data_IF_356678458037
#
_entry.id   IF_356678458037
#
_cell.length_a   1.000
_cell.length_b   1.000
_cell.length_c   1.000
_cell.angle_alpha   90.00
_cell.angle_beta   90.00
_cell.angle_gamma   90.00
#
_symmetry.space_group_name_H-M   'P 1'
#
loop_
_entity.id
_entity.type
_entity.pdbx_description
1 polymer ?
#
# COMPACT_ATOMS: atom_id res chain seq x y z
N UNK A 1 8.38 -48.37 -2.51
CA UNK A 1 8.79 -47.18 -2.87
C UNK A 1 7.92 -45.97 -2.02
N UNK A 2 8.54 -45.65 -0.79
CA UNK A 2 7.59 -44.70 0.29
C UNK A 2 7.71 -42.76 -0.68
N UNK A 3 6.96 -42.35 -0.86
CA UNK A 3 7.42 -40.91 -1.91
C UNK A 3 7.44 -40.43 -0.72
N UNK A 4 8.67 -39.07 -0.04
CA UNK A 4 9.02 -38.56 0.42
C UNK A 4 7.83 -37.53 0.56
N UNK A 5 7.60 -37.09 1.52
CA UNK A 5 6.70 -36.07 1.63
C UNK A 5 7.16 -34.84 1.32
N UNK A 6 6.36 -34.41 0.27
CA UNK A 6 6.30 -32.80 -0.42
C UNK A 6 6.31 -31.68 0.95
N UNK A 7 7.49 -31.03 1.13
CA UNK A 7 7.60 -30.32 1.61
C UNK A 7 6.92 -29.18 1.50
N UNK A 8 5.52 -28.59 2.46
CA UNK A 8 4.79 -27.76 2.06
C UNK A 8 5.58 -26.47 1.52
N UNK A 9 5.29 -25.55 1.45
CA UNK A 9 5.67 -24.22 1.08
C UNK A 9 5.75 -22.82 2.16
N UNK A 10 7.12 -22.74 1.98
CA UNK A 10 6.79 -21.47 3.36
C UNK A 10 5.37 -20.51 3.62
N UNK A 11 5.52 -20.61 4.61
CA UNK A 11 3.94 -19.22 4.16
C UNK A 11 4.64 -18.00 4.72
N UNK A 12 3.80 -17.45 3.66
CA UNK A 12 3.80 -15.62 3.65
C UNK A 12 2.87 -14.85 4.10
N UNK A 13 2.54 -14.31 5.69
CA UNK A 13 1.81 -13.72 5.94
C UNK A 13 1.92 -12.03 5.36
N UNK A 14 0.74 -11.76 4.70
CA UNK A 14 0.57 -10.87 4.23
C UNK A 14 -0.48 -9.52 5.57
N UNK A 15 0.95 -8.84 5.94
CA UNK A 15 0.21 -8.08 7.10
C UNK A 15 -0.54 -6.98 7.10
N UNK A 16 -1.97 -6.75 6.59
CA UNK A 16 -2.66 -5.74 6.20
C UNK A 16 -4.47 -6.35 6.63
N UNK A 17 -5.07 -5.88 6.87
CA UNK A 17 -6.36 -5.75 7.11
C UNK A 17 -7.32 -4.59 5.70
N UNK A 18 -6.70 -4.38 5.03
CA UNK A 18 -7.53 -3.58 3.81
C UNK A 18 -7.27 -4.93 2.54
N UNK A 19 -9.15 -4.98 2.65
CA UNK A 19 -9.10 -6.30 1.45
C UNK A 19 -8.37 -5.41 0.13
N UNK A 20 -8.78 -4.52 -0.30
CA UNK A 20 -8.12 -3.63 -1.84
C UNK A 20 -6.78 -3.59 -1.31
N UNK A 21 -5.89 -3.41 -0.38
CA UNK A 21 -4.84 -3.27 -0.40
C UNK A 21 -3.77 -5.00 -0.60
N UNK A 22 -4.88 -5.69 0.00
CA UNK A 22 -4.22 -6.97 0.38
C UNK A 22 -4.44 -7.80 -1.25
N UNK A 23 -5.59 -7.79 -2.09
CA UNK A 23 -5.61 -7.93 -3.44
C UNK A 23 -4.49 -7.42 -4.08
N UNK A 24 -4.24 -5.98 -4.53
CA UNK A 24 -3.33 -5.47 -4.76
C UNK A 24 -1.81 -6.01 -4.85
N UNK A 25 -1.37 -6.13 -3.24
CA UNK A 25 0.04 -6.81 -2.64
C UNK A 25 -0.11 -8.72 -3.36
N UNK A 26 -1.21 -9.41 -3.27
CA UNK A 26 -1.31 -10.65 -3.88
C UNK A 26 -1.25 -10.78 -5.76
N UNK A 27 -1.74 -9.61 -6.15
CA UNK A 27 -1.42 -9.78 -7.48
C UNK A 27 0.16 -9.10 -7.93
N UNK A 28 0.42 -8.49 -7.36
CA UNK A 28 2.02 -7.88 -7.48
C UNK A 28 2.84 -8.80 -7.28
N UNK A 29 2.72 -9.79 -5.60
CA UNK A 29 4.00 -10.67 -5.27
C UNK A 29 3.64 -11.30 -6.85
N UNK A 30 2.40 -11.92 -7.26
CA UNK A 30 2.81 -12.71 -8.72
C UNK A 30 3.37 -14.38 -7.68
N UNK A 31 4.35 -14.88 -8.66
CA UNK A 31 4.61 -16.19 -8.15
C UNK A 31 5.84 -15.97 -7.57
N UNK A 32 5.65 -16.36 -6.30
CA UNK A 32 7.07 -16.43 -5.36
C UNK A 32 6.67 -18.09 -4.73
N UNK A 33 8.60 -18.43 -4.03
CA UNK A 33 8.15 -19.65 -3.81
C UNK A 33 7.52 -20.10 -1.86
N UNK A 34 6.49 -18.80 -2.01
CA UNK A 34 5.73 -18.76 -0.55
C UNK A 34 4.28 -19.13 -0.76
N UNK A 35 3.30 -19.77 0.33
CA UNK A 35 1.83 -19.28 0.43
C UNK A 35 2.28 -18.27 0.74
N UNK A 36 1.10 -17.93 0.21
CA UNK A 36 0.38 -16.28 0.30
C UNK A 36 -0.26 -16.15 1.46
N UNK A 37 -0.64 -15.78 2.44
CA UNK A 37 -2.05 -15.81 3.91
C UNK A 37 -2.12 -14.13 4.03
N UNK A 38 -3.04 -13.85 3.05
CA UNK A 38 -3.57 -12.46 3.31
C UNK A 38 -4.17 -12.44 5.37
N UNK A 39 -3.96 -11.15 5.76
CA UNK A 39 -4.84 -11.60 7.45
C UNK A 39 -5.49 -10.77 7.34
N UNK A 40 -5.96 -10.26 6.30
CA UNK A 40 -7.47 -9.76 6.23
C UNK A 40 -8.77 -10.86 6.02
N UNK A 41 -8.09 -12.23 5.50
CA UNK A 41 -8.64 -13.71 5.47
C UNK A 41 -8.53 -14.19 6.86
N UNK A 42 -7.89 -14.46 7.59
CA UNK A 42 -7.36 -14.75 9.65
C UNK A 42 -8.69 -14.42 10.29
N UNK A 43 -9.49 -15.42 10.61
CA UNK A 43 -10.85 -15.16 11.33
C UNK A 43 -9.82 -14.05 12.91
N UNK A 44 -10.64 -13.53 13.32
CA UNK A 44 -10.02 -12.68 14.61
C UNK A 44 -8.74 -11.98 14.58
N UNK A 45 -8.20 -11.87 13.41
CA UNK A 45 -6.87 -10.88 13.20
C UNK A 45 -7.10 -9.82 13.45
N UNK A 46 -6.35 -9.02 14.23
CA UNK A 46 -5.92 -7.54 14.61
C UNK A 46 -4.49 -7.24 13.95
N UNK A 47 -4.27 -5.87 13.86
CA UNK A 47 -3.18 -5.51 13.84
C UNK A 47 -3.39 -4.21 14.79
N UNK A 48 -2.16 -3.53 15.31
CA UNK A 48 -2.07 -2.51 16.31
C UNK A 48 -2.31 -1.37 15.26
N UNK A 49 -2.90 0.04 16.07
CA UNK A 49 -2.84 1.22 15.32
C UNK A 49 -1.55 1.54 14.96
N UNK A 50 -1.55 2.26 13.75
CA UNK A 50 -0.61 2.77 13.34
C UNK A 50 -0.26 4.49 13.90
N UNK A 51 0.45 4.55 15.08
CA UNK A 51 0.93 5.29 16.11
C UNK A 51 2.53 6.02 15.26
N UNK A 52 3.14 5.57 14.79
CA UNK A 52 4.50 6.09 13.66
C UNK A 52 3.72 6.62 13.15
N UNK A 53 5.35 8.35 13.34
CA UNK A 53 4.98 8.84 12.31
C UNK A 53 5.56 8.90 11.23
N UNK A 54 6.08 7.93 10.77
CA UNK A 54 6.76 7.51 9.93
C UNK A 54 6.21 5.86 8.95
N UNK A 55 6.11 5.88 7.85
CA UNK A 55 5.57 4.85 6.55
C UNK A 55 6.44 3.46 7.16
N UNK A 56 7.53 3.99 7.53
CA UNK A 56 8.53 2.75 8.08
C UNK A 56 8.39 2.32 9.04
N UNK A 57 8.07 3.17 10.39
CA UNK A 57 7.35 2.86 11.38
C UNK A 57 6.34 2.07 11.53
N UNK A 58 4.85 2.57 10.85
CA UNK A 58 3.93 1.78 10.69
C UNK A 58 3.84 0.33 10.11
N UNK A 59 4.61 0.31 9.07
CA UNK A 59 5.02 -1.41 7.80
C UNK A 59 5.76 -1.97 9.45
N UNK A 60 6.48 -1.34 10.17
CA UNK A 60 7.52 -2.30 10.66
C UNK A 60 6.59 -2.59 11.91
N UNK A 61 6.02 -1.84 12.28
CA UNK A 61 5.24 -1.97 13.47
C UNK A 61 3.94 -3.46 13.05
N UNK A 62 3.53 -3.45 11.89
CA UNK A 62 2.62 -4.63 11.51
C UNK A 62 2.95 -5.43 11.49
N UNK A 63 4.16 -5.45 10.30
CA UNK A 63 5.39 -6.37 9.92
C UNK A 63 5.40 -7.11 12.18
N UNK A 64 5.87 -7.09 12.50
CA UNK A 64 6.37 -7.19 14.02
C UNK A 64 4.97 -7.94 14.69
N UNK A 65 3.54 -7.01 14.72
CA UNK A 65 2.45 -7.58 15.59
C UNK A 65 2.26 -8.99 14.61
N UNK A 66 2.50 -9.11 13.68
CA UNK A 66 1.64 -10.26 12.44
C UNK A 66 2.78 -11.22 12.55
N UNK A 67 3.86 -11.39 13.50
CA UNK A 67 4.60 -12.64 13.77
C UNK A 67 4.45 -13.71 14.23
N UNK A 68 3.31 -13.78 15.23
CA UNK A 68 2.24 -14.44 15.84
C UNK A 68 1.40 -15.27 15.10
N UNK A 69 1.01 -15.08 13.79
CA UNK A 69 -0.06 -15.77 12.78
C UNK A 69 1.39 -16.68 11.82
N UNK A 70 1.66 -17.40 12.33
CA UNK A 70 2.84 -18.46 12.18
C UNK A 70 3.13 -18.01 10.47
N UNK A 71 3.67 -16.87 9.62
CA UNK A 71 4.30 -16.97 9.16
C UNK A 71 5.90 -17.52 8.65
N UNK A 72 6.28 -18.10 8.39
CA UNK A 72 7.82 -17.78 7.66
C UNK A 72 8.62 -16.61 7.50
N UNK A 73 7.33 -15.95 6.44
CA UNK A 73 7.92 -14.36 6.58
C UNK A 73 6.73 -13.68 6.82
N UNK A 74 6.93 -12.48 7.10
CA UNK A 74 5.97 -11.60 7.04
C UNK A 74 6.02 -10.27 6.14
N UNK A 75 5.12 -9.58 5.58
CA UNK A 75 5.28 -8.53 4.76
C UNK A 75 4.18 -8.09 5.02
N UNK A 76 4.54 -6.48 5.42
CA UNK A 76 3.46 -5.18 5.68
C UNK A 76 3.77 -4.26 4.52
N UNK A 77 2.72 -3.01 4.51
CA UNK A 77 2.88 -2.30 3.72
C UNK A 77 1.93 -1.00 4.79
N UNK A 78 2.97 -0.20 4.59
CA UNK A 78 2.22 1.42 5.26
C UNK A 78 2.33 2.24 4.01
N UNK A 79 1.13 3.48 3.63
CA UNK A 79 1.24 3.87 2.38
C UNK A 79 0.29 5.31 2.02
N UNK A 80 0.43 5.82 1.64
CA UNK A 80 -0.33 7.22 1.49
C UNK A 80 0.08 8.45 0.64
N UNK A 81 -0.88 9.47 0.19
CA UNK A 81 -0.57 10.30 -0.55
C UNK A 81 -0.39 11.73 0.38
N UNK A 82 0.77 12.26 -0.27
CA UNK A 82 1.33 13.24 0.22
C UNK A 82 1.15 14.68 -1.23
N UNK A 83 0.56 15.67 -0.38
CA UNK A 83 0.36 16.90 -1.37
C UNK A 83 0.81 17.73 -1.13
N UNK A 84 1.92 18.69 -1.47
CA UNK A 84 2.84 19.85 -1.66
C UNK A 84 2.03 21.48 -1.14
N UNK A 85 0.88 21.41 -1.61
CA UNK A 85 0.28 22.39 -0.88
C UNK A 85 -0.40 22.15 0.12
N UNK A 86 -0.70 20.82 0.89
CA UNK A 86 -0.89 20.81 2.04
C UNK A 86 0.37 20.55 2.77
N UNK A 87 1.58 20.87 2.94
CA UNK A 87 2.62 20.21 3.70
C UNK A 87 3.07 19.18 3.84
N UNK A 88 2.68 18.04 2.58
CA UNK A 88 3.10 16.37 2.66
C UNK A 88 1.95 15.69 3.35
N UNK A 89 0.57 16.99 3.68
CA UNK A 89 -0.46 15.94 3.93
C UNK A 89 -1.15 15.49 3.09
N UNK A 90 -2.10 14.89 3.02
CA UNK A 90 -2.35 13.75 4.36
C UNK A 90 -1.31 13.00 5.17
N UNK A 91 -0.28 12.51 3.77
CA UNK A 91 0.86 12.01 4.80
C UNK A 91 0.16 10.30 5.21
N UNK A 92 1.32 9.95 6.12
CA UNK A 92 0.78 8.67 7.00
C UNK A 92 -0.77 8.31 7.87
N UNK A 93 -1.30 10.43 7.54
CA UNK A 93 -2.60 9.46 8.00
C UNK A 93 -3.61 9.99 6.79
N UNK A 94 -3.50 9.16 5.75
CA UNK A 94 -4.31 9.10 4.45
C UNK A 94 -5.37 8.48 4.79
N UNK A 95 -5.35 6.96 4.95
CA UNK A 95 -6.22 5.98 5.55
C UNK A 95 -7.54 6.94 6.51
N UNK A 96 -6.79 7.56 7.53
CA UNK A 96 -8.16 8.39 8.19
C UNK A 96 -7.92 9.91 8.33
N UNK A 97 -7.96 10.77 7.04
CA UNK A 97 -7.45 11.90 6.59
C UNK A 97 -9.31 12.66 6.99
N UNK A 98 -9.01 13.29 7.97
CA UNK A 98 -10.89 13.57 7.86
C UNK A 98 -11.78 13.37 9.50
N UNK A 99 -11.02 12.20 9.81
CA UNK A 99 -11.30 11.71 11.14
C UNK A 99 -12.05 10.27 10.63
N UNK A 100 -12.87 9.71 12.22
CA UNK A 100 -13.71 8.45 11.86
C UNK A 100 -14.97 8.92 10.76
N UNK A 101 -15.73 8.08 10.30
CA UNK A 101 -17.08 8.31 9.61
C UNK A 101 -16.88 8.45 8.15
N UNK A 102 -15.57 9.13 7.65
CA UNK A 102 -15.53 9.24 5.97
C UNK A 102 -15.09 7.88 5.31
N UNK A 103 -15.77 7.72 4.31
CA UNK A 103 -15.27 6.84 2.94
C UNK A 103 -14.55 7.32 2.25
N UNK A 104 -13.60 6.52 1.18
CA UNK A 104 -12.98 6.87 0.27
C UNK A 104 -13.03 7.88 -0.51
N UNK A 105 -14.71 8.21 -0.82
CA UNK A 105 -15.06 9.56 -1.58
C UNK A 105 -15.25 10.85 -0.65
N UNK A 106 -15.88 10.76 0.79
CA UNK A 106 -15.68 11.72 2.01
C UNK A 106 -14.45 12.07 1.67
N UNK A 107 -13.44 11.19 1.98
CA UNK A 107 -12.14 11.83 2.25
C UNK A 107 -11.25 12.59 1.12
N UNK A 108 -12.02 11.79 -0.68
CA UNK A 108 -11.68 12.68 -1.59
C UNK A 108 -12.02 14.18 -1.82
N UNK A 109 -12.73 13.83 -1.58
CA UNK A 109 -14.32 15.46 -1.22
C UNK A 109 -13.62 15.98 -0.38
N UNK A 110 -12.86 15.93 0.58
CA UNK A 110 -12.45 16.89 1.44
C UNK A 110 -10.94 17.65 0.96
N UNK A 111 -9.94 16.13 0.57
CA UNK A 111 -8.47 16.79 -0.36
C UNK A 111 -9.03 18.13 -1.08
N UNK A 112 -10.11 17.55 -1.86
CA UNK A 112 -10.30 18.33 -3.23
C UNK A 112 -10.99 20.20 -2.47
N UNK A 113 -11.97 19.98 -1.31
CA UNK A 113 -11.90 21.09 -0.37
C UNK A 113 -10.93 21.97 -0.06
N UNK A 114 -9.86 20.99 0.30
CA UNK A 114 -8.55 21.66 0.83
C UNK A 114 -8.17 22.47 0.26
N UNK A 115 -8.29 22.05 -0.89
CA UNK A 115 -7.43 22.36 -2.03
C UNK A 115 -7.60 23.52 -3.22
N UNK A 116 -9.42 24.13 -2.77
CA UNK A 116 -10.07 25.23 -3.46
C UNK A 116 -9.10 26.69 -3.43
N UNK A 117 -9.29 26.70 -4.35
CA UNK A 117 -7.80 28.10 -4.69
C UNK A 117 -6.68 27.59 -5.11
N UNK A 118 -6.20 26.56 -4.80
CA UNK A 118 -5.09 26.59 -4.95
C UNK A 118 -4.72 26.22 -6.42
N UNK A 119 -4.12 26.61 -7.42
CA UNK A 119 -3.60 26.66 -8.50
C UNK A 119 -3.24 25.53 -9.07
N UNK A 120 -3.41 24.52 -10.36
CA UNK A 120 -3.40 23.38 -10.50
C UNK A 120 -1.91 22.88 -10.76
N UNK A 121 -0.75 24.11 -11.36
CA UNK A 121 0.43 23.85 -11.30
C UNK A 121 0.71 23.53 -9.89
N UNK A 122 0.33 23.87 -8.95
CA UNK A 122 1.06 23.96 -7.20
C UNK A 122 0.02 22.86 -7.11
N UNK A 123 -0.23 22.05 -7.17
CA UNK A 123 -1.35 20.81 -6.74
C UNK A 123 -0.47 19.17 -7.02
N UNK A 124 1.02 19.76 -7.11
CA UNK A 124 1.59 18.38 -7.15
C UNK A 124 2.08 17.39 -6.18
N UNK A 125 1.82 16.42 -6.31
CA UNK A 125 1.63 15.61 -4.89
C UNK A 125 2.10 13.99 -5.21
N UNK A 126 2.57 12.98 -4.65
CA UNK A 126 3.10 11.98 -4.89
C UNK A 126 2.35 10.38 -3.37
N UNK A 127 2.25 9.28 -4.46
CA UNK A 127 1.97 8.29 -3.16
C UNK A 127 3.57 7.58 -2.82
N UNK A 128 3.60 7.22 -1.58
CA UNK A 128 4.46 6.72 -1.14
C UNK A 128 4.29 5.51 -0.90
N UNK A 129 4.53 4.26 -0.88
CA UNK A 129 4.45 2.87 0.07
C UNK A 129 5.60 2.05 0.47
N UNK A 130 6.11 2.22 1.76
CA UNK A 130 6.94 1.29 2.23
C UNK A 130 6.79 -0.17 2.61
N UNK A 131 7.31 -1.25 2.20
CA UNK A 131 7.08 -2.73 2.66
C UNK A 131 8.02 -3.35 3.72
N UNK A 132 7.44 -3.60 4.60
CA UNK A 132 8.53 -3.94 5.82
C UNK A 132 8.87 -5.78 5.43
N UNK A 133 9.79 -6.15 5.41
CA UNK A 133 9.99 -7.47 5.43
C UNK A 133 10.46 -8.02 6.36
N UNK A 134 9.77 -8.98 7.43
CA UNK A 134 10.32 -10.00 8.27
C UNK A 134 10.31 -11.55 8.33
N UNK A 135 11.73 -12.04 8.00
CA UNK A 135 11.95 -13.33 8.32
C UNK A 135 11.67 -13.94 10.23
N UNK A 136 12.05 -15.07 10.42
CA UNK A 136 11.70 -15.78 11.59
C UNK A 136 12.71 -15.54 12.18
N UNK A 137 13.98 -15.20 11.58
CA UNK A 137 15.04 -14.59 12.12
C UNK A 137 15.74 -13.55 11.21
N UNK A 138 16.42 -12.91 11.91
CA UNK A 138 17.23 -11.80 11.54
C UNK A 138 16.36 -10.24 11.32
N UNK A 139 17.43 -9.37 11.18
CA UNK A 139 16.45 -7.67 11.23
C UNK A 139 15.41 -7.66 10.17
N UNK A 140 14.79 -7.03 10.32
CA UNK A 140 13.44 -6.68 9.13
C UNK A 140 14.30 -5.74 8.20
N UNK A 141 13.38 -6.17 6.78
CA UNK A 141 14.22 -4.79 5.79
C UNK A 141 13.32 -4.34 5.06
N UNK A 142 13.47 -2.99 5.13
CA UNK A 142 12.38 -2.21 4.45
C UNK A 142 13.05 -1.78 2.73
N UNK A 143 11.77 -1.80 1.97
CA UNK A 143 12.11 -1.13 0.49
C UNK A 143 10.90 -0.41 0.69
N UNK A 144 11.32 0.56 -0.41
CA UNK A 144 9.87 1.84 -0.86
C UNK A 144 10.06 2.01 -2.29
N UNK A 145 8.76 2.77 -2.61
CA UNK A 145 8.37 2.86 -4.13
C UNK A 145 7.14 4.38 -4.16
N UNK A 146 7.76 5.23 -4.78
CA UNK A 146 7.09 6.70 -4.70
C UNK A 146 6.77 6.57 -6.40
N UNK A 147 5.71 7.46 -6.37
CA UNK A 147 5.18 7.87 -8.10
C UNK A 147 4.63 9.44 -7.80
N UNK A 148 5.30 10.13 -8.48
CA UNK A 148 5.05 12.10 -8.70
C UNK A 148 3.64 12.05 -9.58
N UNK A 149 2.96 12.87 -9.09
CA UNK A 149 1.81 12.99 -10.16
C UNK A 149 1.61 14.59 -9.23
N UNK A 150 -0.20 14.80 -9.84
CA UNK A 150 -0.84 16.09 -9.56
C UNK A 150 -1.85 15.68 -8.63
N UNK A 151 -2.71 16.51 -8.31
CA UNK A 151 -4.60 16.04 -7.56
C UNK A 151 -5.08 17.03 -9.03
N UNK A 152 -5.97 16.11 -9.16
CA UNK A 152 -6.96 16.84 -10.21
C UNK A 152 -8.11 17.70 -9.50
N UNK A 153 -8.88 18.55 -10.78
CA UNK A 153 -10.07 19.61 -10.18
C UNK A 153 -10.87 18.73 -9.43
N UNK A 154 -11.27 17.52 -10.46
CA UNK A 154 -12.38 16.42 -9.91
C UNK A 154 -11.64 15.04 -10.15
N UNK A 155 -12.37 14.50 -9.30
CA UNK A 155 -12.56 12.58 -9.92
C UNK A 155 -12.68 12.23 -10.61
N UNK A 156 -12.22 11.03 -11.31
CA UNK A 156 -12.18 10.97 -12.97
C UNK A 156 -11.82 9.17 -12.72
N UNK A 157 -12.49 8.73 -13.60
CA UNK A 157 -12.62 7.00 -12.87
C UNK A 157 -13.19 6.43 -12.24
N UNK A 158 -13.25 5.30 -11.79
CA UNK A 158 -14.15 4.36 -10.79
C UNK A 158 -13.05 3.10 -10.39
N UNK A 159 -12.18 3.33 -11.30
CA UNK A 159 -10.79 2.36 -10.71
C UNK A 159 -9.87 2.74 -9.29
N UNK A 160 -9.35 0.99 -8.97
CA UNK A 160 -8.56 1.17 -8.02
C UNK A 160 -9.58 1.40 -6.61
N UNK A 161 -8.61 2.44 -5.30
CA UNK A 161 -9.45 2.68 -4.31
C UNK A 161 -9.04 3.91 -3.75
N UNK A 162 -9.23 4.58 -2.65
CA UNK A 162 -8.76 5.97 -1.84
C UNK A 162 -8.94 7.18 -2.88
N UNK A 163 -7.53 7.38 -3.04
CA UNK A 163 -7.46 9.13 -3.22
C UNK A 163 -6.80 8.82 -5.44
N UNK A 164 -7.15 7.92 -5.54
CA UNK A 164 -6.97 7.15 -7.08
C UNK A 164 -7.71 8.10 -7.79
N UNK A 165 -9.31 7.88 -7.86
CA UNK A 165 -9.78 8.91 -9.06
C UNK A 165 -9.55 10.46 -9.34
N UNK A 166 -8.74 11.21 -8.14
CA UNK A 166 -8.06 12.21 -8.04
C UNK A 166 -6.53 12.23 -8.29
N UNK A 167 -5.71 10.91 -8.24
CA UNK A 167 -4.50 11.11 -8.20
C UNK A 167 -4.14 11.22 -9.97
N UNK A 168 -4.33 12.21 -10.23
CA UNK A 168 -3.41 12.60 -11.67
C UNK A 168 -1.79 12.34 -12.14
N UNK A 169 -1.92 11.04 -13.19
CA UNK A 169 -0.64 10.36 -13.23
C UNK A 169 0.12 11.53 -14.79
N UNK A 170 0.73 12.16 -14.97
CA UNK A 170 1.24 13.38 -16.11
C UNK A 170 1.65 12.22 -17.43
N UNK A 171 2.65 11.36 -16.96
CA UNK A 171 3.16 10.36 -18.13
C UNK A 171 2.05 9.87 -18.91
N UNK A 172 0.87 9.28 -18.50
CA UNK A 172 -0.39 8.70 -19.00
C UNK A 172 -1.18 9.77 -19.61
N UNK A 173 -1.27 10.85 -18.64
CA UNK A 173 -2.25 11.98 -18.82
C UNK A 173 -3.90 11.77 -18.72
N UNK A 174 -3.96 10.90 -17.39
CA UNK A 174 -4.90 10.35 -16.96
C UNK A 174 -4.99 10.00 -14.82
N UNK A 175 -6.04 10.18 -14.78
CA UNK A 175 -5.76 9.58 -13.37
C UNK A 175 -5.71 8.62 -12.80
N UNK A 176 -5.26 7.71 -11.71
CA UNK A 176 -5.20 6.15 -11.08
C UNK A 176 -6.66 5.84 -11.04
N UNK A 177 -7.61 6.31 -10.92
CA UNK A 177 -8.86 6.05 -11.16
C UNK A 177 -9.69 5.46 -12.68
N UNK A 178 -8.51 5.93 -13.66
CA UNK A 178 -9.31 5.60 -15.17
C UNK A 178 -8.02 4.74 -15.58
N UNK A 179 -6.63 4.02 -15.15
CA UNK A 179 -6.36 2.98 -15.37
C UNK A 179 -6.74 1.68 -15.25
N UNK A 180 -6.48 0.87 -15.62
CA UNK A 180 -6.79 -0.94 -15.53
C UNK A 180 -5.77 -1.16 -14.83
N UNK A 181 -5.67 -2.23 -13.63
CA UNK A 181 -5.01 -2.91 -12.68
C UNK A 181 -3.94 -3.24 -13.30
N UNK A 182 -3.96 -3.58 -14.29
CA UNK A 182 -2.40 -3.91 -14.90
C UNK A 182 -1.60 -2.57 -15.23
N UNK A 183 -1.91 -1.98 -15.52
CA UNK A 183 -1.51 -0.34 -15.83
C UNK A 183 -1.42 0.24 -14.60
N UNK A 184 -2.01 0.41 -13.69
CA UNK A 184 -1.57 0.78 -12.42
C UNK A 184 -0.45 -0.16 -11.39
N UNK A 185 -0.91 -1.34 -11.48
CA UNK A 185 0.28 -2.46 -11.14
C UNK A 185 1.97 -1.70 -11.84
N UNK A 186 1.86 -1.53 -12.45
CA UNK A 186 3.35 -1.58 -13.30
C UNK A 186 3.63 0.08 -13.07
N UNK A 187 3.10 1.11 -12.97
CA UNK A 187 3.59 2.23 -12.68
C UNK A 187 3.21 3.07 -11.37
N UNK A 188 2.74 2.34 -10.47
CA UNK A 188 1.99 2.83 -8.81
C UNK A 188 3.44 2.85 -7.78
N UNK A 189 3.13 3.43 -6.87
CA UNK A 189 4.26 3.29 -5.77
C UNK A 189 4.28 1.69 -4.88
N UNK A 190 3.02 1.02 -4.86
CA UNK A 190 3.05 0.12 -4.35
C UNK A 190 3.60 -1.24 -5.51
N UNK A 191 3.34 -1.26 -6.85
CA UNK A 191 3.81 -2.10 -8.04
C UNK A 191 5.61 -1.27 -7.55
N UNK A 192 6.02 -0.31 -7.67
CA UNK A 192 7.60 -0.15 -7.68
C UNK A 192 8.23 -0.86 -6.02
N UNK A 193 7.38 -0.36 -5.28
CA UNK A 193 7.81 -1.29 -3.91
C UNK A 193 7.80 -2.59 -3.18
N UNK A 194 6.84 -3.38 -4.08
CA UNK A 194 6.58 -4.74 -3.91
C UNK A 194 7.49 -5.11 -5.22
N UNK A 195 8.18 -4.67 -5.99
CA UNK A 195 8.65 -5.43 -7.23
C UNK A 195 10.33 -5.54 -6.34
N UNK A 196 10.97 -4.11 -5.45
CA UNK A 196 11.93 -4.34 -4.76
C UNK A 196 11.91 -5.15 -3.32
N UNK A 197 10.70 -5.46 -3.00
CA UNK A 197 10.42 -6.63 -1.77
C UNK A 197 10.45 -7.66 -2.31
N UNK A 198 10.08 -8.47 -3.74
CA UNK A 198 10.64 -9.48 -4.36
C UNK A 198 12.32 -9.91 -4.32
N UNK A 199 12.84 -8.69 -4.60
CA UNK A 199 14.23 -9.01 -4.57
C UNK A 199 14.94 -9.58 -2.54
N UNK A 200 14.27 -8.75 -2.42
CA UNK A 200 14.41 -9.62 -0.63
C UNK A 200 13.77 -10.80 -0.45
N UNK A 201 12.36 -11.39 -1.21
CA UNK A 201 11.93 -12.47 -0.76
C UNK A 201 12.55 -14.05 -1.23
N UNK A 202 13.55 -13.52 -2.49
CA UNK A 202 14.27 -14.47 -3.26
C UNK A 202 15.48 -15.20 -2.85
N UNK A 203 15.92 -14.07 -1.86
CA UNK A 203 17.39 -14.38 -1.19
C UNK A 203 17.49 -14.50 -0.38
#
# INVERSE_FOLDING_TARGET
MASAPSASRPRLVLATLNRAKARELVVLLGEIPYTIVPLVDVPGAILPEETAETYEGNALLKAQAAVRFDGDVTVADDSGLEVDALSGGPGVRSARFGGPGLDDAGRTALLLERLRGVPPERRTARFRCVIAVLGRTGPARTVEGVVEGMIADAPRGAGGFGYDPVFFYPPLGRTFGELTDAVKSDVSHRGRAVRAARALLRG
#
